data_IF_689851013514
#
_entry.id   IF_689851013514
#
_cell.length_a   1.000
_cell.length_b   1.000
_cell.length_c   1.000
_cell.angle_alpha   90.00
_cell.angle_beta   90.00
_cell.angle_gamma   90.00
#
_symmetry.space_group_name_H-M   'P 1'
#
loop_
_entity.id
_entity.type
_entity.pdbx_description
1 polymer ?
#
# COMPACT_ATOMS: atom_id res chain seq x y z
N UNK A 1 -24.01 -27.73 10.85
CA UNK A 1 -25.71 -27.87 10.35
C UNK A 1 -25.86 -27.05 8.82
N UNK A 2 -26.44 -27.69 7.88
CA UNK A 2 -26.85 -27.44 6.71
C UNK A 2 -28.05 -27.77 6.36
N UNK A 3 -29.04 -26.55 6.32
CA UNK A 3 -30.70 -27.50 6.10
C UNK A 3 -30.91 -26.57 4.62
N UNK A 4 -32.06 -27.65 3.73
CA UNK A 4 -32.00 -27.24 2.50
C UNK A 4 -33.97 -27.33 2.77
N UNK A 5 -34.33 -26.40 2.24
CA UNK A 5 -36.08 -26.49 1.84
C UNK A 5 -36.11 -26.83 0.09
N UNK A 6 -36.30 -28.06 -0.18
CA UNK A 6 -36.74 -27.93 -1.12
C UNK A 6 -38.35 -28.67 -1.67
N UNK A 7 -38.36 -27.31 -2.48
CA UNK A 7 -39.67 -27.80 -2.91
C UNK A 7 -40.03 -28.53 -4.68
N UNK A 8 -40.40 -29.61 -4.46
CA UNK A 8 -40.44 -30.52 -5.87
C UNK A 8 -41.55 -30.64 -6.61
N UNK A 9 -42.23 -30.28 -7.57
CA UNK A 9 -42.91 -30.52 -8.68
C UNK A 9 -42.86 -31.30 -9.62
N UNK A 10 -43.59 -32.39 -9.66
CA UNK A 10 -43.19 -33.18 -10.79
C UNK A 10 -44.40 -33.07 -12.11
N UNK A 11 -43.16 -32.91 -13.06
CA UNK A 11 -44.44 -32.45 -14.33
C UNK A 11 -44.48 -34.27 -15.08
N UNK A 12 -45.51 -34.49 -15.26
CA UNK A 12 -45.75 -35.51 -16.36
C UNK A 12 -46.99 -34.52 -17.08
N UNK A 13 -47.06 -34.12 -18.49
CA UNK A 13 -48.05 -33.90 -19.52
C UNK A 13 -48.85 -35.38 -19.76
N UNK A 14 -49.79 -35.73 -18.97
CA UNK A 14 -51.03 -36.13 -19.98
C UNK A 14 -52.32 -35.81 -18.98
N UNK A 15 -53.59 -35.28 -20.00
CA UNK A 15 -54.80 -35.03 -19.44
C UNK A 15 -55.34 -36.02 -18.18
N UNK A 16 -55.54 -35.25 -16.86
CA UNK A 16 -56.08 -35.45 -16.19
C UNK A 16 -56.00 -34.63 -14.49
N UNK A 17 -57.57 -33.68 -14.63
CA UNK A 17 -56.93 -33.01 -13.52
C UNK A 17 -57.22 -33.12 -11.99
N UNK A 18 -56.37 -34.28 -11.67
CA UNK A 18 -55.93 -35.01 -10.48
C UNK A 18 -55.31 -34.06 -9.73
N UNK A 19 -54.97 -33.82 -8.64
CA UNK A 19 -54.26 -32.42 -7.59
C UNK A 19 -53.20 -32.93 -7.58
N UNK A 20 -51.91 -31.85 -8.22
CA UNK A 20 -50.38 -32.30 -8.04
C UNK A 20 -50.64 -32.30 -6.52
N UNK A 21 -49.85 -33.55 -5.82
CA UNK A 21 -49.49 -33.62 -4.41
C UNK A 21 -47.96 -32.18 -4.17
N UNK A 22 -48.16 -31.37 -3.82
CA UNK A 22 -47.06 -30.25 -3.33
C UNK A 22 -46.27 -30.84 -1.81
N UNK A 23 -45.21 -31.50 -1.94
CA UNK A 23 -44.61 -31.81 -0.96
C UNK A 23 -43.46 -30.86 -0.38
N UNK A 24 -43.37 -30.48 0.92
CA UNK A 24 -42.57 -29.32 1.77
C UNK A 24 -41.95 -30.38 2.09
N UNK A 25 -41.06 -30.20 2.32
CA UNK A 25 -39.24 -31.36 3.44
C UNK A 25 -38.45 -30.12 3.27
N UNK A 26 -38.68 -30.65 4.63
CA UNK A 26 -36.81 -29.33 5.20
C UNK A 26 -36.42 -31.04 5.48
N UNK A 27 -35.22 -30.64 5.11
CA UNK A 27 -34.04 -31.76 5.12
C UNK A 27 -33.11 -30.99 6.20
N UNK A 28 -32.70 -31.73 7.50
CA UNK A 28 -31.53 -31.53 7.89
C UNK A 28 -30.09 -32.21 8.03
N UNK A 29 -29.40 -32.10 7.76
CA UNK A 29 -28.04 -33.10 8.10
C UNK A 29 -26.92 -32.24 8.64
N UNK A 30 -26.25 -33.52 9.71
CA UNK A 30 -24.65 -32.98 9.96
C UNK A 30 -24.03 -34.41 10.11
N UNK A 31 -22.69 -33.87 9.84
CA UNK A 31 -21.78 -34.84 9.74
C UNK A 31 -20.85 -34.48 10.92
N UNK A 32 -20.59 -35.79 11.43
CA UNK A 32 -20.40 -35.94 12.80
C UNK A 32 -18.42 -36.02 12.44
N UNK A 33 -17.47 -34.67 12.59
CA UNK A 33 -16.14 -34.96 12.78
C UNK A 33 -15.40 -35.83 13.52
N UNK A 34 -15.36 -37.24 13.27
CA UNK A 34 -15.06 -38.08 14.21
C UNK A 34 -13.03 -37.79 13.82
N UNK A 35 -12.76 -37.39 13.13
CA UNK A 35 -10.65 -37.89 12.42
C UNK A 35 -10.22 -36.33 11.77
N UNK A 36 -10.92 -35.48 12.92
CA UNK A 36 -10.84 -33.90 13.31
C UNK A 36 -10.78 -32.94 11.89
N UNK A 37 -11.11 -33.17 11.23
CA UNK A 37 -12.27 -32.38 10.04
C UNK A 37 -12.45 -31.01 10.36
N UNK A 38 -13.20 -31.35 11.29
CA UNK A 38 -13.91 -30.12 11.99
C UNK A 38 -12.15 -28.71 12.45
N UNK A 39 -12.22 -29.37 12.93
CA UNK A 39 -10.55 -28.72 13.28
C UNK A 39 -9.59 -28.30 12.27
N UNK A 40 -9.30 -28.75 11.18
CA UNK A 40 -8.96 -28.21 9.90
C UNK A 40 -9.70 -27.80 9.14
N UNK A 41 -10.95 -27.37 8.91
CA UNK A 41 -11.83 -26.78 8.61
C UNK A 41 -11.77 -24.97 9.55
N UNK A 42 -11.85 -25.70 10.87
CA UNK A 42 -11.76 -24.28 11.73
C UNK A 42 -10.60 -23.11 11.75
N UNK A 43 -9.34 -24.52 11.38
CA UNK A 43 -7.73 -23.75 11.00
C UNK A 43 -7.70 -23.46 9.81
N UNK A 44 -8.37 -23.77 8.87
CA UNK A 44 -8.29 -23.36 7.21
C UNK A 44 -8.54 -21.35 7.56
N UNK A 45 -9.91 -21.90 8.24
CA UNK A 45 -10.86 -20.27 8.35
C UNK A 45 -10.34 -19.13 8.95
N UNK A 46 -9.46 -19.68 9.96
CA UNK A 46 -9.19 -18.99 10.90
C UNK A 46 -8.09 -18.30 10.58
N UNK A 47 -7.08 -18.90 9.54
CA UNK A 47 -5.48 -18.70 8.80
C UNK A 47 -6.20 -17.71 7.70
N UNK A 48 -7.56 -17.71 7.19
CA UNK A 48 -7.78 -17.12 6.19
C UNK A 48 -8.34 -15.61 6.78
N UNK A 49 -8.90 -15.80 7.96
CA UNK A 49 -8.88 -14.02 8.53
C UNK A 49 -7.60 -13.16 9.24
N UNK A 50 -7.02 -14.33 9.47
CA UNK A 50 -5.46 -14.01 9.69
C UNK A 50 -4.26 -13.43 8.51
N UNK A 51 -5.01 -14.15 7.76
CA UNK A 51 -3.97 -13.33 6.40
C UNK A 51 -5.00 -12.57 5.85
N UNK A 52 -5.84 -11.87 6.08
CA UNK A 52 -6.72 -11.25 5.59
C UNK A 52 -6.60 -9.44 6.99
N UNK A 53 -5.98 -9.73 7.61
CA UNK A 53 -5.45 -9.13 8.46
C UNK A 53 -4.20 -8.23 8.48
N UNK A 54 -3.08 -8.84 7.95
CA UNK A 54 -2.04 -8.88 7.07
C UNK A 54 -2.30 -8.04 5.88
N UNK A 55 -3.03 -8.51 5.13
CA UNK A 55 -3.40 -7.76 3.70
C UNK A 55 -3.80 -6.17 4.06
N UNK A 56 -4.86 -6.06 5.43
CA UNK A 56 -4.83 -4.59 5.62
C UNK A 56 -3.93 -4.22 6.13
N UNK A 57 -3.14 -4.54 6.95
CA UNK A 57 -1.79 -4.16 7.28
C UNK A 57 -0.84 -3.55 6.41
N UNK A 58 -0.43 -4.45 5.57
CA UNK A 58 0.28 -4.05 4.35
C UNK A 58 -0.39 -2.58 3.13
N UNK A 59 -1.92 -2.65 3.47
CA UNK A 59 -2.16 -1.66 2.86
C UNK A 59 -2.36 -0.39 3.63
N UNK A 60 -2.21 -0.52 4.96
CA UNK A 60 -1.98 0.38 5.66
C UNK A 60 -0.55 0.97 5.27
N UNK A 61 0.03 0.06 5.37
CA UNK A 61 1.47 0.29 5.13
C UNK A 61 2.12 0.94 4.51
N UNK A 62 1.61 0.74 2.93
CA UNK A 62 1.33 1.22 1.73
C UNK A 62 0.98 2.80 1.70
N UNK A 63 -0.49 2.80 1.91
CA UNK A 63 -1.14 4.65 2.10
C UNK A 63 -0.14 5.73 2.89
N UNK A 64 0.18 4.98 4.01
CA UNK A 64 1.18 5.96 5.14
C UNK A 64 2.22 6.32 4.01
N UNK A 65 3.65 5.56 3.62
CA UNK A 65 4.51 5.80 2.83
C UNK A 65 4.28 6.50 1.77
N UNK A 66 3.09 6.31 0.84
CA UNK A 66 2.59 7.27 -0.15
C UNK A 66 2.01 8.57 0.46
N UNK A 67 1.59 8.48 1.19
CA UNK A 67 1.09 9.97 1.97
C UNK A 67 2.16 10.67 2.76
N UNK A 68 3.12 9.78 3.14
CA UNK A 68 4.21 10.51 3.68
C UNK A 68 5.44 11.30 2.32
N UNK A 69 5.42 10.25 1.27
CA UNK A 69 6.01 10.70 0.37
C UNK A 69 5.65 11.72 -0.13
N UNK A 70 4.29 12.14 -0.69
CA UNK A 70 3.56 13.04 -1.45
C UNK A 70 4.01 14.14 -0.04
N UNK A 71 3.66 14.17 0.82
CA UNK A 71 3.89 15.44 1.64
C UNK A 71 5.03 15.99 1.81
N UNK A 72 6.75 15.06 1.76
CA UNK A 72 7.84 15.37 1.52
C UNK A 72 8.05 15.86 -0.07
N UNK A 73 7.18 15.53 -0.90
CA UNK A 73 7.01 16.06 -2.30
C UNK A 73 6.57 17.60 -2.25
N UNK A 74 5.30 17.38 -1.98
CA UNK A 74 4.92 18.82 -1.58
C UNK A 74 5.87 20.02 -1.14
N UNK A 75 6.47 19.58 0.03
CA UNK A 75 7.29 20.20 1.30
C UNK A 75 8.63 21.31 0.12
N UNK A 76 9.12 20.02 -0.78
CA UNK A 76 9.86 19.95 -1.88
C UNK A 76 9.67 21.33 -2.78
N UNK A 77 8.69 20.94 -3.32
CA UNK A 77 8.12 21.74 -4.68
C UNK A 77 7.53 23.02 -4.00
N UNK A 78 7.20 23.62 -2.89
CA UNK A 78 6.90 24.59 -2.36
C UNK A 78 8.19 25.55 -2.01
N UNK A 79 9.22 24.94 -1.51
CA UNK A 79 10.60 25.32 -1.55
C UNK A 79 11.11 25.47 -3.24
N UNK A 80 10.97 24.94 -4.08
CA UNK A 80 11.56 25.18 -5.10
C UNK A 80 10.65 26.08 -5.84
N UNK A 81 9.04 26.59 -5.73
CA UNK A 81 8.44 27.35 -6.01
C UNK A 81 8.99 29.05 -5.34
N UNK A 82 9.51 29.20 -4.30
CA UNK A 82 10.11 29.93 -3.85
C UNK A 82 11.27 30.40 -4.07
N UNK A 83 12.19 29.64 -4.13
CA UNK A 83 13.51 29.81 -5.06
C UNK A 83 13.27 30.21 -6.18
N UNK A 84 12.24 29.84 -6.88
CA UNK A 84 12.39 29.75 -8.60
C UNK A 84 11.65 31.63 -8.71
N UNK A 85 10.84 32.09 -7.84
CA UNK A 85 10.41 33.20 -7.55
C UNK A 85 11.61 34.36 -7.35
N UNK A 86 12.54 34.18 -6.71
CA UNK A 86 13.96 34.52 -6.32
C UNK A 86 14.56 34.59 -7.54
N UNK A 87 14.60 33.55 -7.96
CA UNK A 87 15.59 33.51 -9.68
C UNK A 87 15.02 34.25 -11.05
N UNK A 88 13.30 34.50 -10.82
CA UNK A 88 12.53 35.53 -11.76
C UNK A 88 13.33 36.63 -11.16
N UNK A 89 12.77 37.24 -10.11
CA UNK A 89 13.46 38.11 -9.56
C UNK A 89 14.55 38.85 -10.38
N UNK A 90 15.81 37.83 -9.77
CA UNK A 90 17.08 38.30 -9.95
C UNK A 90 16.89 38.19 -11.46
N UNK A 91 16.75 37.71 -13.01
CA UNK A 91 16.26 37.63 -14.08
C UNK A 91 16.14 38.45 -14.75
N UNK A 92 15.28 39.52 -13.89
CA UNK A 92 14.35 40.71 -14.61
C UNK A 92 15.66 41.78 -14.23
N UNK A 93 16.07 41.57 -13.43
CA UNK A 93 17.20 42.68 -12.72
C UNK A 93 18.45 42.93 -13.94
N UNK A 94 18.80 41.43 -14.74
CA UNK A 94 19.98 41.11 -14.95
C UNK A 94 19.52 41.11 -16.35
N UNK A 95 18.22 41.08 -16.96
CA UNK A 95 17.94 41.52 -17.97
C UNK A 95 17.95 42.86 -18.40
N UNK A 96 17.30 43.44 -17.30
CA UNK A 96 17.18 45.31 -17.04
C UNK A 96 19.14 45.75 -17.30
N UNK A 97 19.95 45.02 -16.70
CA UNK A 97 21.08 45.43 -16.63
C UNK A 97 21.35 45.50 -17.98
N UNK A 98 21.45 44.41 -18.63
CA UNK A 98 22.03 43.91 -20.46
C UNK A 98 21.02 44.73 -21.08
N UNK A 99 19.92 45.09 -20.83
CA UNK A 99 19.44 46.33 -21.55
C UNK A 99 20.12 47.07 -22.09
N UNK A 100 20.48 47.84 -20.62
CA UNK A 100 21.00 49.29 -20.56
C UNK A 100 22.22 49.17 -21.14
N UNK A 101 23.06 48.24 -21.03
CA UNK A 101 24.44 47.99 -21.25
C UNK A 101 24.33 47.75 -23.08
N UNK A 102 23.89 46.97 -23.74
CA UNK A 102 22.80 47.03 -25.30
C UNK A 102 23.13 48.74 -25.65
N UNK A 103 22.40 49.07 -24.73
CA UNK A 103 22.21 50.68 -25.66
C UNK A 103 23.09 51.70 -25.58
N UNK A 104 23.85 51.23 -24.42
CA UNK A 104 25.18 52.07 -24.54
C UNK A 104 26.22 51.10 -25.46
N UNK A 105 26.15 50.57 -25.89
CA UNK A 105 27.15 49.51 -26.73
C UNK A 105 28.34 48.77 -26.19
N UNK A 106 27.44 48.48 -24.54
CA UNK A 106 29.09 47.70 -24.03
C UNK A 106 28.35 46.39 -23.80
N UNK A 107 27.26 45.71 -24.95
CA UNK A 107 26.85 44.39 -24.71
C UNK A 107 26.23 44.40 -26.26
N UNK A 108 25.98 42.93 -26.15
CA UNK A 108 25.55 42.60 -27.91
C UNK A 108 23.92 42.28 -27.28
N UNK A 109 23.18 42.08 -29.02
CA UNK A 109 21.67 42.00 -28.22
C UNK A 109 21.40 40.35 -28.08
N UNK A 110 22.24 39.63 -28.63
CA UNK A 110 22.94 38.01 -28.26
C UNK A 110 22.49 38.14 -26.34
N UNK A 111 23.40 38.76 -25.66
CA UNK A 111 23.75 38.54 -24.35
C UNK A 111 21.74 39.11 -23.94
N UNK A 112 21.35 40.22 -24.60
CA UNK A 112 19.90 40.12 -23.97
C UNK A 112 19.16 39.30 -24.18
N UNK A 113 18.61 39.18 -25.15
CA UNK A 113 18.32 38.14 -25.65
C UNK A 113 17.87 37.13 -24.99
N UNK A 114 19.34 36.56 -24.99
CA UNK A 114 19.74 35.20 -23.98
C UNK A 114 19.41 35.16 -22.69
N UNK A 115 19.54 36.39 -21.97
CA UNK A 115 18.96 37.01 -20.30
C UNK A 115 17.29 36.80 -20.39
N UNK A 116 16.68 37.25 -21.59
CA UNK A 116 15.22 37.05 -21.54
C UNK A 116 14.69 35.27 -21.61
N UNK A 117 15.39 35.23 -22.74
CA UNK A 117 14.96 33.69 -22.93
C UNK A 117 14.99 32.40 -21.42
N UNK A 118 16.14 32.70 -21.03
CA UNK A 118 16.37 32.31 -19.31
C UNK A 118 15.35 32.60 -17.95
N UNK A 119 14.70 34.18 -18.65
CA UNK A 119 13.68 34.47 -17.68
C UNK A 119 12.18 34.02 -18.10
N UNK A 120 12.50 33.82 -19.48
CA UNK A 120 10.76 32.87 -19.62
C UNK A 120 11.07 31.46 -19.35
N UNK A 121 11.82 31.15 -19.73
CA UNK A 121 12.34 29.32 -18.60
C UNK A 121 12.07 28.91 -17.38
N UNK A 122 12.29 30.29 -16.54
CA UNK A 122 12.26 30.04 -15.17
C UNK A 122 10.59 30.74 -14.67
N UNK A 123 9.97 31.52 -15.71
CA UNK A 123 8.15 31.76 -15.09
C UNK A 123 7.65 30.60 -15.70
N UNK A 124 8.30 29.46 -16.80
CA UNK A 124 7.43 28.35 -17.34
C UNK A 124 7.13 27.38 -16.16
N UNK A 125 8.91 27.32 -15.40
CA UNK A 125 9.43 26.82 -14.52
C UNK A 125 8.51 26.55 -13.15
N UNK A 126 7.99 28.26 -12.85
CA UNK A 126 7.41 28.61 -11.86
C UNK A 126 5.95 28.24 -11.85
N UNK A 127 4.89 28.05 -13.01
CA UNK A 127 3.71 27.80 -13.88
C UNK A 127 3.75 26.41 -13.33
N UNK A 128 4.74 25.30 -14.00
CA UNK A 128 5.08 24.24 -14.01
C UNK A 128 4.88 23.59 -12.48
N UNK A 129 5.53 24.16 -11.26
CA UNK A 129 5.48 24.04 -9.85
C UNK A 129 4.23 24.96 -9.66
N UNK A 130 3.50 25.75 -9.90
CA UNK A 130 1.96 25.90 -9.24
C UNK A 130 0.81 24.79 -9.32
N UNK A 131 1.15 23.84 -10.71
CA UNK A 131 0.49 23.21 -11.27
C UNK A 131 0.60 21.83 -10.35
N UNK A 132 2.20 21.56 -10.25
CA UNK A 132 2.61 20.26 -9.52
C UNK A 132 1.83 20.16 -8.03
N UNK A 133 1.88 22.20 -6.72
CA UNK A 133 1.57 21.73 -5.85
C UNK A 133 0.15 21.36 -5.66
N UNK A 134 -1.03 22.09 -6.57
CA UNK A 134 -2.35 21.79 -6.87
C UNK A 134 -2.90 20.40 -7.05
N UNK A 135 -1.74 20.02 -7.89
CA UNK A 135 -1.92 17.94 -8.26
C UNK A 135 -1.43 17.16 -7.11
N UNK A 136 -0.31 17.43 -6.38
CA UNK A 136 0.18 16.74 -4.66
C UNK A 136 -0.79 17.21 -4.00
N UNK A 137 -1.28 18.14 -3.37
CA UNK A 137 -2.31 18.49 -2.52
C UNK A 137 -3.69 17.77 -2.56
N UNK A 138 -3.88 17.75 -4.26
CA UNK A 138 -5.29 16.73 -4.30
C UNK A 138 -5.18 15.64 -4.33
N UNK A 139 -3.84 14.42 -4.38
CA UNK A 139 -3.47 13.16 -4.49
C UNK A 139 -3.27 13.25 -2.54
N UNK A 140 -3.11 14.29 -1.91
CA UNK A 140 -2.93 13.65 -0.44
C UNK A 140 -4.59 13.40 -0.02
N UNK A 141 -4.82 14.27 -0.71
CA UNK A 141 -6.68 14.70 0.01
C UNK A 141 -7.81 13.47 -0.59
N UNK A 142 -7.13 12.78 -1.53
CA UNK A 142 -7.67 11.96 -2.21
C UNK A 142 -7.42 10.56 -1.22
N UNK A 143 -5.74 10.27 -1.44
CA UNK A 143 -5.33 9.53 -0.05
C UNK A 143 -6.19 9.41 1.06
N UNK A 144 -6.45 10.65 1.97
CA UNK A 144 -6.73 10.92 2.71
C UNK A 144 -8.49 10.26 3.39
N UNK A 145 -8.82 10.10 1.83
CA UNK A 145 -10.74 9.93 1.92
C UNK A 145 -11.21 11.51 1.32
N UNK A 146 -10.73 12.61 1.08
CA UNK A 146 -10.85 14.00 1.47
C UNK A 146 -11.33 14.32 -0.35
N UNK A 147 -12.35 14.77 -0.74
CA UNK A 147 -12.52 15.48 -2.06
C UNK A 147 -11.89 16.81 -2.12
N UNK A 148 -11.44 17.43 -0.94
CA UNK A 148 -10.75 18.85 -1.17
C UNK A 148 -9.82 19.03 -0.08
N UNK A 149 -8.05 19.08 -0.89
CA UNK A 149 -7.26 19.50 0.22
C UNK A 149 -7.46 20.11 1.64
N UNK A 150 -6.42 19.74 2.57
CA UNK A 150 -6.52 20.71 3.77
C UNK A 150 -6.15 21.95 3.52
N UNK A 151 -6.63 23.26 3.76
CA UNK A 151 -6.22 24.50 3.70
C UNK A 151 -4.92 24.50 4.53
N UNK A 152 -4.23 23.77 5.59
CA UNK A 152 -3.34 23.84 6.14
C UNK A 152 -2.06 23.58 5.05
N UNK A 153 -2.15 22.59 4.14
CA UNK A 153 -1.32 22.86 3.14
C UNK A 153 -0.96 23.48 2.42
N UNK A 154 -1.46 24.81 2.16
CA UNK A 154 -0.94 25.45 1.45
C UNK A 154 0.06 26.35 2.20
N UNK A 155 -0.03 26.35 3.50
CA UNK A 155 1.21 27.13 4.15
C UNK A 155 2.53 26.17 3.86
N UNK A 156 3.49 27.17 3.62
CA UNK A 156 4.73 26.43 3.26
C UNK A 156 5.63 26.17 4.70
N UNK A 157 6.14 25.16 4.82
CA UNK A 157 6.80 24.94 6.24
C UNK A 157 8.16 23.91 5.74
N UNK A 158 9.24 24.49 6.76
CA UNK A 158 10.38 23.70 6.19
C UNK A 158 10.44 22.01 5.81
N UNK A 159 11.12 22.06 4.41
CA UNK A 159 11.72 20.65 4.48
C UNK A 159 11.52 19.13 5.38
N UNK A 160 10.86 18.53 5.70
CA UNK A 160 10.66 17.65 6.28
C UNK A 160 12.58 16.86 6.06
N UNK A 161 13.31 16.75 7.47
CA UNK A 161 14.66 16.02 7.18
C UNK A 161 14.31 14.74 8.03
N UNK A 162 14.83 13.55 7.36
CA UNK A 162 14.85 12.75 7.51
C UNK A 162 15.87 11.91 8.54
N UNK A 163 15.40 12.09 10.20
CA UNK A 163 15.76 11.95 11.26
C UNK A 163 15.96 9.76 11.08
N UNK A 164 16.51 9.14 10.43
CA UNK A 164 16.03 7.80 11.24
C UNK A 164 17.74 7.50 11.61
N UNK A 165 17.24 6.78 12.60
CA UNK A 165 18.53 6.20 13.35
C UNK A 165 18.61 5.46 13.19
N UNK A 166 19.42 4.75 12.66
CA UNK A 166 19.87 3.60 12.33
C UNK A 166 18.87 2.37 12.80
N UNK A 167 18.22 1.73 12.75
CA UNK A 167 17.38 0.57 13.30
C UNK A 167 18.76 -0.35 14.01
N UNK A 168 19.24 -0.74 15.10
CA UNK A 168 20.47 -1.38 15.90
C UNK A 168 19.18 -2.67 15.57
N UNK A 169 18.78 -3.18 14.72
CA UNK A 169 18.43 -4.95 14.75
C UNK A 169 19.10 -5.61 13.18
N UNK A 170 19.31 -6.47 13.80
CA UNK A 170 19.69 -7.58 12.73
C UNK A 170 18.38 -7.64 11.52
N UNK A 171 18.95 -7.28 10.11
CA UNK A 171 18.11 -7.58 9.39
C UNK A 171 16.90 -8.57 9.44
N UNK A 172 17.14 -9.95 9.54
CA UNK A 172 16.18 -11.47 9.17
C UNK A 172 15.00 -10.85 10.77
N UNK A 173 14.96 -9.84 11.85
CA UNK A 173 14.58 -10.17 12.94
C UNK A 173 13.05 -8.30 12.52
N UNK A 174 13.75 -8.24 11.74
CA UNK A 174 12.42 -6.90 10.75
C UNK A 174 12.20 -7.32 10.10
N UNK A 175 12.44 -8.47 9.71
CA UNK A 175 11.80 -8.84 8.43
C UNK A 175 10.39 -10.04 8.70
N UNK A 176 10.75 -10.64 9.95
CA UNK A 176 9.50 -11.00 10.46
C UNK A 176 8.60 -10.59 10.88
N UNK A 177 8.76 -9.17 10.78
CA UNK A 177 7.44 -8.47 11.43
C UNK A 177 6.83 -7.78 9.71
N UNK A 178 6.67 -8.14 8.61
CA UNK A 178 6.74 -7.50 7.95
C UNK A 178 5.47 -8.51 7.43
N UNK A 179 3.98 -7.48 6.86
CA UNK A 179 2.88 -8.56 6.46
C UNK A 179 2.47 -9.55 5.82
N UNK A 180 3.52 -9.03 4.46
CA UNK A 180 3.98 -10.19 3.49
C UNK A 180 4.30 -11.45 3.59
N UNK A 181 5.29 -11.17 4.60
CA UNK A 181 6.09 -12.64 5.04
C UNK A 181 5.58 -13.58 6.31
N UNK A 182 4.34 -12.87 6.69
CA UNK A 182 3.25 -12.88 8.04
C UNK A 182 2.85 -13.73 7.37
N UNK A 183 1.37 -13.09 5.82
CA UNK A 183 0.95 -13.68 4.93
C UNK A 183 1.34 -14.81 4.50
N UNK A 184 2.42 -14.84 4.09
CA UNK A 184 2.84 -16.03 3.26
C UNK A 184 3.28 -17.36 4.18
N UNK A 185 3.40 -16.76 5.53
CA UNK A 185 3.65 -18.35 6.50
C UNK A 185 2.53 -18.48 7.16
N UNK A 186 1.41 -17.87 7.32
CA UNK A 186 -0.21 -17.94 7.43
C UNK A 186 -0.63 -18.79 6.28
N UNK A 187 -0.05 -18.49 5.02
CA UNK A 187 -0.63 -19.30 3.80
C UNK A 187 -0.11 -20.69 3.44
N UNK A 188 1.30 -20.86 4.30
CA UNK A 188 1.69 -21.82 4.20
C UNK A 188 1.06 -23.38 5.46
N UNK A 189 0.63 -22.63 6.77
CA UNK A 189 -0.18 -22.98 7.72
C UNK A 189 -1.18 -23.72 7.05
N UNK A 190 -2.30 -23.04 6.33
CA UNK A 190 -3.01 -23.19 5.35
C UNK A 190 -3.41 -24.30 4.63
N UNK A 191 -2.38 -24.35 3.85
CA UNK A 191 -1.57 -25.54 2.95
C UNK A 191 -1.71 -26.80 3.55
N UNK A 192 -0.89 -26.55 4.78
CA UNK A 192 -0.76 -27.62 5.94
C UNK A 192 -2.40 -28.24 6.38
N UNK A 193 -3.00 -27.28 6.67
CA UNK A 193 -4.80 -27.68 7.13
C UNK A 193 -5.57 -28.54 5.93
N UNK A 194 -5.20 -28.06 4.90
CA UNK A 194 -5.74 -28.31 3.62
C UNK A 194 -5.24 -29.87 3.19
N UNK A 195 -3.85 -30.25 3.54
CA UNK A 195 -3.41 -31.31 3.06
C UNK A 195 -3.82 -32.60 4.46
N UNK A 196 -4.11 -31.93 5.51
CA UNK A 196 -4.83 -32.50 6.88
C UNK A 196 -6.41 -32.85 6.92
N UNK A 197 -7.30 -32.11 5.88
CA UNK A 197 -8.60 -32.00 5.45
C UNK A 197 -8.34 -33.24 4.51
N UNK A 198 -7.56 -33.47 3.32
CA UNK A 198 -7.84 -34.45 2.36
C UNK A 198 -7.39 -35.66 2.75
N UNK A 199 -6.49 -35.80 3.97
CA UNK A 199 -6.32 -37.28 4.77
C UNK A 199 -7.39 -37.63 5.32
N UNK A 200 -8.22 -36.73 6.12
CA UNK A 200 -9.45 -36.98 6.39
C UNK A 200 -10.67 -37.46 5.89
N UNK A 201 -10.73 -37.43 4.56
CA UNK A 201 -11.78 -37.51 3.87
C UNK A 201 -11.23 -39.16 2.87
N UNK A 202 -10.23 -40.21 3.69
CA UNK A 202 -9.85 -41.34 3.91
C UNK A 202 -10.52 -42.20 4.32
N UNK A 203 -11.21 -41.31 5.94
CA UNK A 203 -11.65 -42.09 6.52
C UNK A 203 -12.96 -41.99 6.58
N UNK A 204 -13.88 -43.12 7.10
CA UNK A 204 -15.18 -43.25 7.12
C UNK A 204 -16.14 -42.18 8.12
N UNK A 205 -16.98 -41.08 7.36
CA UNK A 205 -17.90 -40.62 7.59
C UNK A 205 -19.41 -40.91 8.27
N UNK A 206 -19.31 -40.59 9.53
CA UNK A 206 -20.28 -40.60 9.90
C UNK A 206 -21.58 -39.50 9.73
N UNK A 207 -22.66 -39.60 9.36
CA UNK A 207 -23.83 -38.04 9.09
C UNK A 207 -24.99 -38.73 9.75
N UNK A 208 -25.14 -37.77 10.18
CA UNK A 208 -26.83 -37.70 10.87
C UNK A 208 -28.02 -36.95 9.89
N UNK A 209 -28.73 -37.56 9.78
CA UNK A 209 -29.69 -36.92 8.42
C UNK A 209 -31.28 -36.58 9.20
N UNK A 210 -31.97 -36.08 8.77
CA UNK A 210 -33.67 -36.10 9.04
C UNK A 210 -34.27 -35.22 8.17
N UNK A 211 -35.28 -35.72 7.66
CA UNK A 211 -35.98 -35.34 7.10
C UNK A 211 -37.19 -34.77 7.33
N UNK A 212 -38.01 -33.99 7.76
CA UNK A 212 -39.51 -33.08 8.28
C UNK A 212 -40.30 -33.34 6.57
N UNK A 213 -41.30 -33.88 6.34
CA UNK A 213 -42.08 -33.68 5.18
C UNK A 213 -43.46 -33.59 5.37
N UNK A 214 -43.97 -32.65 5.01
CA UNK A 214 -45.72 -32.35 4.67
C UNK A 214 -46.11 -32.48 3.08
N UNK A 215 -47.00 -33.39 3.56
CA UNK A 215 -47.58 -33.94 2.06
C UNK A 215 -48.58 -35.26 1.75
N UNK A 216 -49.79 -35.11 1.04
CA UNK A 216 -50.68 -35.39 1.07
C UNK A 216 -50.19 -37.03 0.89
N UNK A 217 -50.93 -38.13 2.16
CA UNK A 217 -50.37 -39.63 2.20
C UNK A 217 -50.78 -40.59 0.89
N UNK A 218 -49.64 -41.03 0.85
CA UNK A 218 -49.73 -42.77 0.73
C UNK A 218 -49.95 -43.48 2.08
N UNK A 219 -50.29 -42.65 2.76
CA UNK A 219 -49.98 -43.79 4.42
C UNK A 219 -50.50 -42.45 5.51
N UNK A 220 -51.44 -42.70 5.97
CA UNK A 220 -52.20 -41.46 7.13
C UNK A 220 -51.50 -41.13 8.29
N UNK A 221 -50.62 -40.26 8.08
CA UNK A 221 -49.92 -39.11 8.43
C UNK A 221 -49.88 -38.14 7.72
N UNK A 222 -50.02 -36.95 8.36
CA UNK A 222 -49.85 -35.61 7.45
C UNK A 222 -48.42 -35.17 7.89
N UNK A 223 -47.47 -35.73 8.74
CA UNK A 223 -46.43 -35.29 9.21
C UNK A 223 -45.21 -36.38 9.06
N UNK A 224 -44.54 -36.88 8.22
CA UNK A 224 -43.40 -37.65 8.05
C UNK A 224 -42.25 -37.09 8.63
N UNK A 225 -41.34 -37.83 9.74
CA UNK A 225 -40.42 -37.53 9.89
C UNK A 225 -39.58 -38.92 9.89
N UNK A 226 -38.59 -38.78 8.80
CA UNK A 226 -37.52 -39.69 8.26
C UNK A 226 -36.43 -39.23 8.83
N UNK A 227 -35.32 -40.54 9.13
CA UNK A 227 -34.26 -39.70 9.75
C UNK A 227 -33.25 -40.82 10.29
N UNK A 228 -31.57 -41.19 10.36
CA UNK A 228 -30.96 -41.80 10.65
C UNK A 228 -29.55 -41.57 11.18
N UNK A 229 -28.96 -42.64 11.45
CA UNK A 229 -27.00 -41.97 11.34
C UNK A 229 -27.39 -42.83 9.88
N UNK A 230 -26.02 -42.75 9.09
CA UNK A 230 -25.35 -43.43 8.10
C UNK A 230 -24.37 -43.12 7.72
N UNK A 231 -23.30 -44.25 8.26
CA UNK A 231 -22.14 -44.66 7.98
C UNK A 231 -21.30 -44.48 6.10
N UNK A 232 -20.84 -43.87 6.01
CA UNK A 232 -20.25 -43.53 4.55
C UNK A 232 -18.55 -44.07 4.75
N UNK A 233 -18.48 -45.12 4.13
CA UNK A 233 -17.09 -46.01 4.21
C UNK A 233 -16.56 -45.71 2.73
N UNK A 234 -15.39 -45.21 2.46
CA UNK A 234 -14.69 -45.39 0.97
C UNK A 234 -14.12 -46.75 0.85
N UNK A 235 -14.46 -47.60 0.17
CA UNK A 235 -14.11 -49.02 0.46
C UNK A 235 -12.86 -49.18 -1.13
N UNK A 236 -13.85 -48.32 -2.68
CA UNK A 236 -12.64 -48.84 -3.60
C UNK A 236 -13.35 -47.47 -4.30
N UNK A 237 -12.75 -46.60 -4.52
CA UNK A 237 -12.08 -45.42 -5.48
C UNK A 237 -11.19 -45.31 -6.42
N UNK A 238 -10.82 -46.52 -6.75
CA UNK A 238 -9.76 -46.56 -8.06
C UNK A 238 -8.43 -45.58 -7.75
N UNK A 239 -7.92 -44.84 -5.91
CA UNK A 239 -7.01 -44.49 -5.67
C UNK A 239 -7.38 -42.64 -5.81
N UNK A 240 -8.23 -42.10 -6.16
CA UNK A 240 -8.69 -40.71 -6.54
C UNK A 240 -8.49 -40.00 -5.19
N UNK A 241 -9.21 -40.44 -3.84
CA UNK A 241 -8.54 -39.64 -2.92
C UNK A 241 -7.18 -39.72 -2.61
N UNK A 242 -6.14 -40.89 -2.14
CA UNK A 242 -4.87 -40.43 -2.39
C UNK A 242 -4.56 -39.71 -3.44
N UNK A 243 -4.45 -39.80 -4.68
CA UNK A 243 -4.30 -38.85 -5.71
C UNK A 243 -4.56 -37.30 -5.08
N UNK A 244 -6.13 -37.12 -4.79
CA UNK A 244 -6.12 -35.87 -3.85
C UNK A 244 -5.31 -35.19 -2.79
N UNK A 245 -4.82 -36.58 -2.18
CA UNK A 245 -3.85 -35.82 -1.36
C UNK A 245 -2.63 -36.00 -1.17
N UNK A 246 -2.12 -36.70 -2.65
CA UNK A 246 -1.02 -36.31 -3.13
C UNK A 246 -1.01 -34.77 -4.16
N UNK A 247 -1.97 -33.91 -5.06
CA UNK A 247 -2.18 -32.97 -5.10
C UNK A 247 -2.23 -32.17 -4.01
N UNK A 248 -2.90 -32.16 -2.75
CA UNK A 248 -2.95 -31.09 -1.73
C UNK A 248 -1.42 -31.24 -1.13
N UNK A 249 -0.54 -32.22 -0.93
CA UNK A 249 0.59 -32.12 -0.35
C UNK A 249 1.78 -31.50 -1.60
N UNK A 250 1.85 -31.29 -3.04
CA UNK A 250 2.39 -30.81 -4.13
C UNK A 250 1.65 -29.25 -3.50
N UNK A 251 0.91 -28.87 -3.83
CA UNK A 251 0.31 -27.64 -3.33
C UNK A 251 0.68 -26.68 -2.23
N UNK A 252 0.92 -27.48 -0.99
CA UNK A 252 1.75 -27.37 0.08
C UNK A 252 3.13 -27.11 -0.03
N UNK A 253 4.32 -28.45 -0.64
CA UNK A 253 5.44 -27.89 -1.40
C UNK A 253 5.25 -26.48 -2.03
N UNK A 254 4.82 -26.49 -2.80
CA UNK A 254 4.92 -25.16 -3.76
C UNK A 254 4.47 -24.07 -3.11
N UNK A 255 3.60 -23.90 -2.04
CA UNK A 255 3.11 -22.43 -1.22
C UNK A 255 4.35 -22.22 -0.31
N UNK A 256 5.05 -23.82 0.33
CA UNK A 256 6.78 -23.56 1.37
C UNK A 256 7.55 -22.73 0.20
N UNK A 257 7.65 -22.94 -0.87
CA UNK A 257 8.64 -22.77 -1.86
C UNK A 257 8.15 -21.14 -2.05
N UNK A 258 7.18 -20.56 -2.20
CA UNK A 258 6.76 -19.33 -2.30
C UNK A 258 6.86 -18.62 -0.98
N UNK A 259 6.84 -18.99 0.13
CA UNK A 259 7.10 -18.93 1.19
C UNK A 259 8.97 -18.05 1.01
N UNK A 260 9.57 -19.02 0.58
CA UNK A 260 10.71 -18.69 0.70
C UNK A 260 11.27 -18.08 -0.25
N UNK A 261 10.50 -17.42 -0.97
CA UNK A 261 11.20 -16.51 -2.58
C UNK A 261 10.20 -15.07 -1.63
N UNK A 262 9.36 -14.84 -1.25
CA UNK A 262 8.87 -13.83 -0.54
C UNK A 262 9.78 -13.27 0.57
N UNK A 263 10.61 -14.13 1.65
CA UNK A 263 11.68 -13.59 2.51
C UNK A 263 12.72 -13.03 1.60
N UNK A 264 13.06 -13.95 0.53
CA UNK A 264 14.50 -13.63 0.12
C UNK A 264 14.14 -11.99 -1.12
N UNK A 265 12.64 -11.78 -1.43
CA UNK A 265 12.43 -10.33 -1.87
C UNK A 265 12.77 -9.20 -0.67
N UNK A 266 11.74 -9.74 0.35
CA UNK A 266 11.88 -9.05 1.11
C UNK A 266 13.29 -8.65 1.43
N UNK A 267 14.43 -9.46 1.60
CA UNK A 267 15.86 -9.43 2.14
C UNK A 267 16.55 -8.31 1.40
N UNK A 268 16.26 -8.73 -0.09
CA UNK A 268 16.79 -7.89 -1.32
C UNK A 268 15.94 -6.98 -1.25
N UNK A 269 14.86 -6.46 -1.23
CA UNK A 269 14.55 -4.95 -1.12
C UNK A 269 14.96 -4.03 0.19
N UNK A 270 14.84 -4.51 1.22
CA UNK A 270 15.62 -4.15 2.56
C UNK A 270 16.96 -3.55 2.37
N UNK A 271 17.46 -4.50 1.77
CA UNK A 271 19.11 -4.61 1.23
C UNK A 271 19.28 -3.20 0.49
N UNK A 272 18.55 -3.20 -0.63
CA UNK A 272 18.14 -2.20 -1.92
C UNK A 272 18.39 -1.09 -1.77
N UNK A 273 16.88 -0.85 -0.25
CA UNK A 273 16.40 0.68 0.49
C UNK A 273 17.08 1.16 1.21
N UNK A 274 18.33 0.32 1.80
CA UNK A 274 19.40 0.79 2.63
C UNK A 274 20.70 0.96 1.55
N UNK A 275 20.88 0.92 1.00
CA UNK A 275 22.06 1.17 -0.12
C UNK A 275 21.44 2.79 -0.48
N UNK A 276 20.07 2.38 -1.41
CA UNK A 276 19.68 3.79 -1.53
C UNK A 276 19.48 5.45 -0.78
N UNK A 277 19.17 5.05 0.66
CA UNK A 277 19.32 5.56 1.49
C UNK A 277 20.65 6.65 1.67
N UNK A 278 21.43 5.17 2.16
CA UNK A 278 23.14 5.37 2.45
C UNK A 278 23.60 6.73 1.15
N UNK A 279 23.33 6.04 0.00
CA UNK A 279 23.65 6.95 -1.56
C UNK A 279 23.21 8.24 -1.47
N UNK A 280 21.86 8.29 -0.84
CA UNK A 280 20.99 9.45 -1.07
C UNK A 280 22.22 10.79 0.01
N UNK A 281 22.04 9.64 1.45
CA UNK A 281 22.67 10.89 2.11
C UNK A 281 23.86 11.29 2.07
N UNK A 282 24.98 10.79 1.32
CA UNK A 282 25.89 11.00 0.84
C UNK A 282 25.89 12.10 0.03
N UNK A 283 25.10 11.66 -1.22
CA UNK A 283 24.54 13.05 -1.89
C UNK A 283 24.46 14.58 -1.20
N UNK A 284 23.43 14.31 -0.55
CA UNK A 284 22.94 15.69 0.21
C UNK A 284 24.35 16.37 1.04
N UNK A 285 25.15 15.45 1.74
CA UNK A 285 26.10 15.63 2.39
C UNK A 285 27.26 16.18 1.12
N UNK A 286 27.26 15.88 0.35
CA UNK A 286 28.21 16.48 -0.95
C UNK A 286 27.94 17.91 -1.67
N UNK A 287 26.10 18.14 -1.55
CA UNK A 287 25.89 19.24 -1.84
C UNK A 287 25.77 20.40 -0.99
N UNK A 288 25.38 19.94 0.22
CA UNK A 288 25.58 20.53 1.13
C UNK A 288 26.56 21.40 1.30
N UNK A 289 27.84 20.44 1.35
CA UNK A 289 29.35 21.06 1.12
C UNK A 289 29.64 21.95 -0.07
N UNK A 290 28.73 21.53 -1.28
CA UNK A 290 29.27 22.50 -2.12
C UNK A 290 28.20 23.92 -2.55
N UNK A 291 27.00 23.74 -1.47
CA UNK A 291 26.43 25.31 -1.10
C UNK A 291 27.05 25.70 -0.45
N UNK A 292 28.17 25.24 0.13
CA UNK A 292 28.79 26.32 1.87
C UNK A 292 30.24 27.22 0.60
N UNK A 293 30.59 26.33 -0.03
CA UNK A 293 31.36 26.71 -1.25
C UNK A 293 30.80 28.25 -2.03
N UNK A 294 30.32 27.44 -2.72
CA UNK A 294 29.97 28.40 -3.96
C UNK A 294 28.92 29.64 -2.80
N UNK A 295 28.04 29.47 -1.93
CA UNK A 295 27.91 30.47 -0.54
C UNK A 295 29.31 31.74 -0.75
N UNK A 296 30.45 30.71 -0.05
CA UNK A 296 31.58 31.90 -0.03
C UNK A 296 32.02 32.18 -1.10
N UNK A 297 32.31 31.63 -2.58
CA UNK A 297 32.32 32.26 -3.48
C UNK A 297 31.86 33.45 -3.97
N UNK A 298 30.57 33.10 -3.82
CA UNK A 298 29.63 34.56 -4.10
C UNK A 298 29.77 35.68 -3.39
N UNK A 299 30.08 35.64 -2.00
CA UNK A 299 30.18 36.53 -1.14
C UNK A 299 31.39 37.26 -1.71
N UNK A 300 32.34 36.53 -1.85
CA UNK A 300 33.86 37.28 -2.41
C UNK A 300 33.46 37.73 -3.70
N UNK A 301 32.82 37.30 -4.78
CA UNK A 301 32.88 37.97 -5.53
C UNK A 301 31.89 39.48 -5.87
N UNK A 302 31.05 39.37 -4.70
CA UNK A 302 29.96 40.61 -4.36
C UNK A 302 30.55 41.75 -3.82
N UNK A 303 32.21 41.47 -2.97
CA UNK A 303 32.63 42.15 -2.30
C UNK A 303 33.84 42.97 -3.94
N UNK A 304 34.01 42.08 -4.51
CA UNK A 304 35.04 42.27 -5.92
C UNK A 304 33.95 43.40 -6.66
N UNK A 305 32.79 43.01 -6.71
CA UNK A 305 32.00 43.77 -7.63
C UNK A 305 31.75 45.34 -6.91
N UNK A 306 31.45 45.17 -6.01
CA UNK A 306 31.78 46.30 -4.82
C UNK A 306 32.75 47.59 -4.69
N UNK A 307 33.79 47.01 -4.98
CA UNK A 307 35.09 47.63 -4.66
C UNK A 307 35.65 47.81 -6.83
N UNK A 308 34.38 47.68 -7.14
CA UNK A 308 34.47 47.96 -8.83
C UNK A 308 36.20 47.21 -9.50
N UNK A 309 36.14 46.01 -8.69
CA UNK A 309 37.07 45.29 -9.32
C UNK A 309 36.69 44.14 -10.00
N UNK A 310 35.47 43.73 -9.92
CA UNK A 310 34.59 42.56 -10.60
C UNK A 310 33.30 43.65 -11.32
N UNK A 311 33.11 43.06 -12.47
CA UNK A 311 31.68 43.30 -13.57
C UNK A 311 30.58 42.78 -12.35
N UNK A 312 29.45 43.66 -12.74
CA UNK A 312 28.43 43.78 -11.83
C UNK A 312 27.71 42.42 -12.34
N UNK A 313 27.63 41.81 -14.01
CA UNK A 313 26.95 40.46 -14.22
C UNK A 313 27.80 39.32 -13.76
N UNK A 314 28.81 39.45 -13.07
CA UNK A 314 29.45 38.64 -12.46
C UNK A 314 28.62 38.14 -11.14
N UNK A 315 28.11 39.23 -10.23
CA UNK A 315 27.42 38.57 -8.91
C UNK A 315 26.44 38.32 -9.41
N UNK A 316 25.48 38.41 -10.51
CA UNK A 316 24.07 38.09 -10.52
C UNK A 316 24.65 36.28 -11.45
N UNK A 317 25.74 36.32 -12.07
CA UNK A 317 26.04 34.49 -12.36
C UNK A 317 26.68 34.22 -11.14
N UNK A 318 26.91 34.41 -10.60
CA UNK A 318 26.88 33.26 -9.02
C UNK A 318 25.48 33.61 -8.06
N UNK A 319 24.61 34.54 -8.22
CA UNK A 319 23.14 34.37 -7.27
C UNK A 319 22.93 33.32 -8.06
N UNK A 320 22.65 33.25 -9.38
CA UNK A 320 21.62 32.40 -10.34
C UNK A 320 22.26 31.09 -10.05
N UNK A 321 23.25 30.32 -10.26
CA UNK A 321 24.38 29.50 -9.80
C UNK A 321 23.98 28.77 -8.21
N UNK A 322 23.98 30.01 -7.59
CA UNK A 322 23.69 29.34 -6.17
C UNK A 322 21.85 28.95 -5.64
N UNK A 323 21.26 30.01 -6.82
CA UNK A 323 19.34 29.55 -6.74
C UNK A 323 19.83 28.27 -7.03
N UNK A 324 20.04 27.90 -8.62
CA UNK A 324 20.10 26.30 -9.04
C UNK A 324 21.05 25.67 -7.99
N UNK A 325 21.99 25.53 -7.38
CA UNK A 325 22.22 24.91 -6.90
C UNK A 325 21.28 24.51 -5.06
N UNK A 326 20.63 25.45 -4.67
CA UNK A 326 19.58 25.28 -3.56
C UNK A 326 18.33 24.56 -3.88
N UNK A 327 18.04 24.68 -5.64
CA UNK A 327 16.93 23.90 -5.74
C UNK A 327 17.63 21.90 -5.92
N UNK A 328 18.89 21.96 -6.41
CA UNK A 328 19.61 21.00 -6.43
C UNK A 328 19.18 19.99 -4.99
N UNK A 329 20.00 20.81 -4.01
CA UNK A 329 19.57 20.47 -2.68
C UNK A 329 18.36 20.21 -2.24
N UNK A 330 17.40 21.04 -2.20
CA UNK A 330 15.97 20.86 -2.60
C UNK A 330 15.68 19.08 -2.37
N UNK A 331 15.96 19.00 -3.88
CA UNK A 331 15.31 17.68 -4.55
C UNK A 331 16.29 16.74 -3.65
N UNK A 332 17.65 16.69 -3.68
CA UNK A 332 18.21 15.49 -3.07
C UNK A 332 17.70 15.08 -1.53
N UNK A 333 17.53 16.56 -1.00
CA UNK A 333 17.10 16.24 0.60
C UNK A 333 15.56 15.46 0.54
N UNK A 334 14.63 15.90 -0.74
CA UNK A 334 13.55 14.98 -0.50
C UNK A 334 13.91 13.54 -1.27
N UNK A 335 14.46 13.46 -2.17
CA UNK A 335 15.26 12.17 -2.34
C UNK A 335 15.70 10.96 -1.11
N UNK A 336 16.30 11.55 -0.17
CA UNK A 336 16.84 11.21 1.09
C UNK A 336 15.81 10.44 1.84
N UNK A 337 14.82 11.51 1.90
CA UNK A 337 13.31 11.72 2.84
C UNK A 337 12.78 10.54 2.37
N UNK A 338 13.06 10.26 0.97
CA UNK A 338 11.50 8.70 -0.09
C UNK A 338 12.43 7.57 0.33
N UNK A 339 13.85 7.95 0.23
CA UNK A 339 14.33 6.91 0.32
C UNK A 339 14.49 6.36 1.80
N UNK A 340 14.14 7.39 2.88
CA UNK A 340 14.32 6.80 4.09
C UNK A 340 12.78 6.28 4.41
N UNK A 341 11.67 6.71 3.79
CA UNK A 341 10.43 6.36 3.71
C UNK A 341 10.15 4.89 3.48
N UNK A 342 10.72 4.55 2.53
CA UNK A 342 10.97 3.09 1.70
C UNK A 342 12.14 2.37 2.45
N UNK A 343 13.07 2.76 2.80
CA UNK A 343 13.67 1.97 3.55
C UNK A 343 13.02 1.41 5.59
N UNK A 344 12.25 2.33 5.45
CA UNK A 344 11.05 1.96 6.65
C UNK A 344 9.66 0.92 6.56
N UNK A 345 9.48 1.23 5.46
CA UNK A 345 8.42 0.40 4.62
C UNK A 345 8.97 -0.82 4.26
N UNK A 346 10.02 -1.04 3.63
CA UNK A 346 10.74 -2.36 3.83
C UNK A 346 10.62 -3.37 4.56
N UNK A 347 11.30 -2.07 5.96
CA UNK A 347 12.18 -3.17 7.13
C UNK A 347 10.95 -3.35 8.52
N UNK A 348 9.99 -2.29 8.25
CA UNK A 348 9.07 -2.33 9.62
C UNK A 348 7.75 -2.79 9.37
N UNK A 349 7.15 -2.81 8.63
CA UNK A 349 5.51 -2.70 8.57
C UNK A 349 5.50 -1.65 9.42
N UNK A 350 3.98 -1.39 9.86
CA UNK A 350 3.85 -0.79 10.97
C UNK A 350 3.46 -1.55 11.72
N UNK A 351 3.93 -1.47 12.89
CA UNK A 351 3.13 -1.32 14.20
C UNK A 351 2.22 -1.53 14.59
N UNK A 352 1.34 -2.68 14.77
CA UNK A 352 0.13 -2.48 15.20
C UNK A 352 0.16 -0.96 15.70
N UNK A 353 -0.85 -0.38 15.97
CA UNK A 353 -0.91 0.55 16.62
C UNK A 353 -2.27 0.20 17.60
N UNK A 354 -1.20 0.01 19.14
CA UNK A 354 -2.39 -0.67 20.13
C UNK A 354 -3.67 -0.60 19.85
N UNK A 355 -4.54 -1.67 20.05
CA UNK A 355 -6.24 -1.72 20.10
C UNK A 355 -6.58 -0.58 20.50
N UNK A 356 -7.35 0.47 20.09
CA UNK A 356 -7.61 1.63 20.63
C UNK A 356 -8.52 0.96 21.38
N UNK A 357 -8.70 0.49 22.62
CA UNK A 357 -9.40 0.57 23.85
C UNK A 357 -10.91 1.29 23.36
N UNK A 358 -12.11 0.27 23.07
CA UNK A 358 -13.60 0.83 23.55
C UNK A 358 -14.04 1.95 22.42
N UNK A 359 -13.94 1.50 21.06
CA UNK A 359 -15.48 1.71 20.52
C UNK A 359 -16.94 0.93 21.49
N UNK A 360 -16.75 1.39 22.59
CA UNK A 360 -18.12 1.06 23.29
C UNK A 360 -19.12 0.45 22.18
N UNK A 361 -19.81 -0.33 22.23
CA UNK A 361 -21.11 -0.52 20.96
C UNK A 361 -22.14 -0.07 22.06
N UNK A 362 -22.89 1.12 21.65
CA UNK A 362 -24.08 1.55 22.32
C UNK A 362 -24.73 -0.15 23.01
N UNK A 363 -25.26 0.45 24.07
CA UNK A 363 -26.25 -0.62 24.49
C UNK A 363 -27.35 -0.71 24.35
N UNK A 364 -27.85 -1.62 23.42
CA UNK A 364 -29.15 -1.84 23.79
C UNK A 364 -30.44 -1.31 24.76
N UNK A 365 -30.09 -0.20 25.04
CA UNK A 365 -31.37 -0.46 26.31
C UNK A 365 -32.75 -0.95 26.16
N UNK A 366 -32.81 -2.67 26.55
CA UNK A 366 -34.16 -2.69 26.51
C UNK A 366 -35.39 -1.84 27.27
N UNK A 367 -36.30 -1.37 26.54
CA UNK A 367 -37.02 -0.95 27.33
C UNK A 367 -38.40 -1.70 27.32
N UNK A 368 -38.50 -1.88 28.80
CA UNK A 368 -39.82 -2.73 29.48
C UNK A 368 -40.60 -1.89 29.43
N UNK A 369 -41.80 -1.66 28.60
CA UNK A 369 -43.35 -2.15 29.24
C UNK A 369 -44.61 -2.18 28.11
#
# INVERSE_FOLDING_TARGET
>A
LSGLANASTGSRIKDDFTRRPVQLNVEASWEIPLFGQDRQTQATADLAVAMAAQDVAAARVAVTAEIAGDYVHLRALQKRRFDTAELISLLERSSKLAGVKEQAGLATSIENESQRAGLDTAKSTLLALDNDIASTRQQIATLLGSANPDPALLTAEPQPVATVGMAEGRPADLLRSRPDVLRAEFAVAQAGAQVGLAKSDLYPKLRLSGTIGIGPPASSSLLGVLGGPSLQLPIFDYGRRKDVVAAREAEFRQTVLAYRQVVLLAYEESSQALRELNAARANTALLQSRLQRVSKLKASTDILVREGLADTSKSFEGAINLLELRSSLTQSIENEARAAIAFYKATRGVQPLAPTEDVKRPSTAEGRK
#
